data_IF_094366531743
#
_entry.id   IF_094366531743
#
_cell.length_a   1.000
_cell.length_b   1.000
_cell.length_c   1.000
_cell.angle_alpha   90.00
_cell.angle_beta   90.00
_cell.angle_gamma   90.00
#
_symmetry.space_group_name_H-M   'P 1'
#
loop_
_entity.id
_entity.type
_entity.pdbx_description
1 polymer ?
#
# COMPACT_ATOMS: atom_id res chain seq x y z
N UNK A 1 7.62 0.90 3.38
CA UNK A 1 6.41 1.81 4.16
C UNK A 1 5.18 1.43 3.86
N UNK A 2 4.64 1.48 5.07
CA UNK A 2 3.09 0.73 4.98
C UNK A 2 2.39 1.74 4.39
N UNK A 3 0.69 0.88 3.96
CA UNK A 3 -0.09 2.00 2.53
C UNK A 3 -0.35 2.63 3.85
N UNK A 4 -1.07 2.40 4.83
CA UNK A 4 -0.96 3.23 6.60
C UNK A 4 -0.32 4.56 6.48
N UNK A 5 1.15 4.55 6.49
CA UNK A 5 1.98 5.79 6.53
C UNK A 5 1.94 6.65 5.25
N UNK A 6 1.68 5.64 3.78
CA UNK A 6 1.44 6.39 2.58
C UNK A 6 0.99 7.27 2.45
N UNK A 7 -0.15 7.05 2.89
CA UNK A 7 -1.83 7.61 3.18
C UNK A 7 -1.61 9.05 3.64
N UNK A 8 -0.83 8.69 4.97
CA UNK A 8 -0.55 9.85 5.97
C UNK A 8 0.06 10.37 5.62
N UNK A 9 1.46 10.59 4.84
CA UNK A 9 2.68 10.95 4.09
C UNK A 9 2.10 11.81 3.06
N UNK A 10 0.85 11.51 2.36
CA UNK A 10 0.42 12.53 1.20
C UNK A 10 -1.25 12.72 1.68
N UNK A 11 -1.58 13.35 2.68
CA UNK A 11 -2.63 13.60 3.58
C UNK A 11 -4.33 12.87 2.16
N UNK A 12 -3.64 11.52 2.30
CA UNK A 12 -4.90 10.58 1.31
C UNK A 12 -6.04 9.64 1.97
N UNK A 13 -7.08 10.38 2.34
CA UNK A 13 -8.21 9.37 2.87
C UNK A 13 -8.43 8.32 2.01
N UNK A 14 -8.82 7.01 2.87
CA UNK A 14 -9.06 6.19 2.39
C UNK A 14 -10.08 5.77 0.88
N UNK A 15 -10.80 6.92 1.04
CA UNK A 15 -11.71 6.92 0.14
C UNK A 15 -11.36 7.44 -1.69
N UNK A 16 -10.08 8.64 -1.34
CA UNK A 16 -9.69 9.19 -2.40
C UNK A 16 -8.62 7.88 -3.12
N UNK A 17 -7.69 7.50 -1.80
CA UNK A 17 -6.96 6.16 -2.45
C UNK A 17 -7.60 5.28 -3.40
N UNK A 18 -8.79 4.68 -2.94
CA UNK A 18 -10.01 3.38 -3.92
C UNK A 18 -10.41 4.05 -4.98
N UNK A 19 -10.68 5.02 -4.75
CA UNK A 19 -11.04 6.14 -6.26
C UNK A 19 -9.84 5.88 -7.14
N UNK A 20 -9.06 5.70 -6.44
CA UNK A 20 -7.49 5.72 -7.87
C UNK A 20 -7.14 4.20 -8.40
N UNK A 21 -6.98 3.62 -7.14
CA UNK A 21 -7.16 2.20 -7.24
C UNK A 21 -7.86 1.39 -7.80
N UNK A 22 -9.27 1.83 -8.34
CA UNK A 22 -10.65 0.87 -8.20
C UNK A 22 -11.22 0.00 -7.27
N UNK A 23 -11.09 0.48 -6.01
CA UNK A 23 -11.47 -0.39 -4.65
C UNK A 23 -12.43 0.70 -4.24
N UNK A 24 -13.23 -0.24 -3.30
CA UNK A 24 -13.90 0.31 -2.20
C UNK A 24 -13.26 0.68 -0.93
N UNK A 25 -13.90 2.14 -0.46
CA UNK A 25 -12.93 2.82 1.09
C UNK A 25 -12.81 1.29 2.16
N UNK A 26 -13.55 0.20 2.18
CA UNK A 26 -13.71 -0.35 3.14
C UNK A 26 -12.37 -1.32 2.95
N UNK A 27 -12.25 -2.12 1.58
CA UNK A 27 -11.21 -2.92 1.22
C UNK A 27 -9.94 -2.09 1.16
N UNK A 28 -9.67 -0.55 1.16
CA UNK A 28 -8.49 0.06 1.34
C UNK A 28 -8.29 -0.25 2.73
N UNK A 29 -9.54 0.14 3.56
CA UNK A 29 -9.40 0.33 4.92
C UNK A 29 -8.86 -1.62 5.86
N UNK A 30 -8.64 -2.13 5.56
CA UNK A 30 -8.67 -3.18 5.72
C UNK A 30 -7.31 -3.58 5.08
N UNK A 31 -6.58 -2.98 4.15
CA UNK A 31 -5.49 -3.37 3.62
C UNK A 31 -4.66 -2.68 4.46
N UNK A 32 -4.63 -1.34 4.47
CA UNK A 32 -4.35 -0.02 5.15
C UNK A 32 -3.89 -0.97 6.97
N UNK A 33 -4.98 -1.40 7.47
CA UNK A 33 -4.77 -2.23 9.18
C UNK A 33 -4.22 -3.77 8.93
N UNK A 34 -3.80 -4.05 7.58
CA UNK A 34 -3.38 -5.53 7.48
C UNK A 34 -4.44 -6.45 7.57
N UNK A 35 -5.63 -6.29 8.02
CA UNK A 35 -6.73 -7.38 7.77
C UNK A 35 -7.42 -7.83 6.66
N UNK A 36 -6.73 -7.28 5.37
CA UNK A 36 -6.76 -8.44 4.43
C UNK A 36 -5.40 -7.97 3.00
N UNK A 37 -5.21 -9.38 2.75
CA UNK A 37 -3.59 -8.77 1.62
C UNK A 37 -4.89 -8.66 0.54
N UNK A 38 -4.03 -7.30 -0.12
CA UNK A 38 -4.86 -7.16 -1.94
C UNK A 38 -4.50 -8.49 -2.87
N UNK A 39 -5.57 -8.15 -4.05
CA UNK A 39 -5.13 -8.97 -4.81
C UNK A 39 -3.96 -8.94 -5.59
N UNK A 40 -3.13 -9.55 -6.39
CA UNK A 40 -2.12 -9.39 -7.29
C UNK A 40 -2.28 -8.36 -8.01
N UNK A 41 -3.66 -8.21 -8.52
CA UNK A 41 -3.90 -6.81 -10.12
C UNK A 41 -3.93 -5.57 -8.86
N UNK A 42 -4.64 -6.04 -7.57
CA UNK A 42 -4.93 -4.98 -6.71
C UNK A 42 -2.84 -4.34 -5.91
N UNK A 43 -1.94 -5.23 -6.16
CA UNK A 43 -0.97 -4.93 -5.68
C UNK A 43 -0.12 -3.92 -6.48
N UNK A 44 -0.55 -4.94 -7.87
CA UNK A 44 0.19 -3.96 -8.94
C UNK A 44 -0.19 -2.61 -9.09
N UNK A 45 -1.69 -2.46 -9.09
CA UNK A 45 -2.19 -0.78 -9.42
C UNK A 45 -1.38 -0.29 -8.20
N UNK A 46 -1.38 -0.85 -6.50
CA UNK A 46 -0.83 0.02 -5.47
C UNK A 46 0.04 0.42 -5.72
N UNK A 47 1.04 -0.40 -5.94
CA UNK A 47 2.80 -0.17 -6.49
C UNK A 47 3.29 1.16 -7.48
N UNK A 48 2.03 0.83 -8.74
CA UNK A 48 2.43 1.78 -9.18
C UNK A 48 1.74 3.26 -9.23
N UNK A 49 0.20 3.12 -8.53
CA UNK A 49 0.37 4.83 -7.90
C UNK A 49 0.92 4.90 -6.79
N UNK A 50 1.56 4.35 -6.26
CA UNK A 50 2.40 4.72 -4.92
C UNK A 50 4.06 5.03 -5.65
N UNK A 51 4.19 5.07 -6.78
CA UNK A 51 5.96 4.49 -7.49
C UNK A 51 6.59 3.93 -6.39
N UNK A 52 6.26 2.47 -6.16
CA UNK A 52 7.29 1.55 -5.57
C UNK A 52 7.34 2.21 -4.23
N UNK A 53 6.45 2.93 -3.74
CA UNK A 53 6.61 3.35 -2.16
C UNK A 53 5.89 2.45 -1.52
N UNK A 54 5.06 1.45 -1.70
CA UNK A 54 3.92 0.28 -1.54
C UNK A 54 4.22 -0.48 -1.65
N UNK A 55 5.05 -1.61 -1.27
CA UNK A 55 5.22 -2.51 -2.83
C UNK A 55 4.59 -3.93 -2.46
N UNK A 56 4.47 -4.76 -2.70
CA UNK A 56 3.83 -6.13 -2.51
C UNK A 56 4.37 -6.89 -1.10
N UNK A 57 5.83 -6.51 -0.83
CA UNK A 57 6.43 -6.88 0.62
C UNK A 57 5.47 -6.26 1.37
N UNK A 58 5.46 -5.36 1.55
CA UNK A 58 4.78 -4.43 2.71
C UNK A 58 3.39 -5.08 3.14
N UNK A 59 2.65 -5.96 2.43
CA UNK A 59 1.31 -6.53 2.73
C UNK A 59 1.99 -7.92 3.49
N UNK A 60 2.68 -8.53 3.66
CA UNK A 60 3.23 -9.76 4.60
C UNK A 60 3.48 -9.35 5.54
N UNK A 61 2.87 -10.33 6.24
CA UNK A 61 2.46 -10.57 7.79
C UNK A 61 4.14 -10.74 8.67
N UNK A 62 4.73 -9.77 9.33
CA UNK A 62 6.18 -9.99 9.81
C UNK A 62 6.98 -8.88 9.67
N UNK A 63 6.86 -8.41 7.99
CA UNK A 63 7.12 -7.46 7.84
C UNK A 63 7.32 -5.94 7.05
N UNK A 64 6.28 -5.77 8.31
CA UNK A 64 5.79 -3.85 8.64
C UNK A 64 7.15 -3.36 9.34
N UNK A 65 8.32 -2.60 8.10
CA UNK A 65 9.50 -2.20 8.61
C UNK A 65 10.40 -2.54 7.91
N UNK A 66 10.79 -3.43 6.86
CA UNK A 66 11.76 -3.73 6.05
C UNK A 66 12.01 -2.47 5.29
N UNK A 67 12.59 -1.35 5.72
CA UNK A 67 13.33 -0.09 5.07
C UNK A 67 14.53 -1.06 4.06
N UNK A 68 13.98 -0.82 3.02
CA UNK A 68 15.27 -1.31 1.92
C UNK A 68 15.84 0.20 1.84
N UNK A 69 17.13 0.17 2.65
CA UNK A 69 18.21 0.74 2.39
C UNK A 69 18.81 0.22 1.05
N UNK A 70 19.52 1.12 -0.15
CA UNK A 70 19.77 0.95 -1.24
C UNK A 70 20.65 -0.29 -1.50
N UNK A 71 20.36 -0.88 -3.15
CA UNK A 71 21.70 -1.04 -4.30
C UNK A 71 21.13 -0.54 -5.55
N UNK A 72 21.75 0.02 -5.93
CA UNK A 72 21.99 0.09 -7.50
C UNK A 72 23.54 0.45 -7.60
N UNK A 73 24.41 -0.03 -7.87
CA UNK A 73 26.06 -0.38 -8.24
C UNK A 73 25.98 -0.52 -9.75
#
# INVERSE_FOLDING_TARGET
>A
MTLSDYLRAHSLTHSEFAARIGATQAAVTRYANGRRKPSLEKIIVIERETAGQVRAIDFLPGMAGASVSGAAA
#
